data_IF_364266891804
#
_entry.id   IF_364266891804
#
_cell.length_a   1.000
_cell.length_b   1.000
_cell.length_c   1.000
_cell.angle_alpha   90.00
_cell.angle_beta   90.00
_cell.angle_gamma   90.00
#
_symmetry.space_group_name_H-M   'P 1'
#
loop_
_entity.id
_entity.type
_entity.pdbx_description
1 polymer ?
#
# COMPACT_ATOMS: atom_id res chain seq x y z
N UNK A 1 0.34 -18.70 -27.06
CA UNK A 1 -0.20 -18.19 -26.20
C UNK A 1 -1.27 -17.46 -26.88
N UNK A 2 -2.70 -17.11 -26.13
CA UNK A 2 -3.33 -16.19 -26.46
C UNK A 2 -2.73 -14.77 -26.20
N UNK A 3 -3.62 -14.12 -27.21
CA UNK A 3 -3.14 -12.87 -27.12
C UNK A 3 -4.08 -12.12 -26.47
N UNK A 4 -2.95 -11.42 -25.42
CA UNK A 4 -3.91 -10.58 -24.27
C UNK A 4 -4.84 -9.93 -24.92
N UNK A 5 -5.68 -9.64 -24.14
CA UNK A 5 -6.76 -8.31 -24.53
C UNK A 5 -7.14 -7.17 -23.58
N UNK A 6 -5.59 -6.80 -22.57
CA UNK A 6 -5.74 -5.86 -21.72
C UNK A 6 -6.08 -4.70 -22.01
N UNK A 7 -5.90 -4.23 -23.73
CA UNK A 7 -6.76 -3.00 -23.85
C UNK A 7 -8.14 -2.80 -23.94
N UNK A 8 -8.87 -4.00 -23.96
CA UNK A 8 -10.43 -4.17 -24.06
C UNK A 8 -10.91 -3.96 -22.98
N UNK A 9 -10.21 -4.86 -22.31
CA UNK A 9 -10.73 -4.55 -20.46
C UNK A 9 -10.25 -3.03 -20.10
N UNK A 10 -9.79 -2.58 -20.35
CA UNK A 10 -9.14 -1.14 -19.82
C UNK A 10 -10.12 -0.21 -20.56
N UNK A 11 -10.42 -0.06 -22.18
CA UNK A 11 -11.43 0.51 -22.47
C UNK A 11 -12.92 0.54 -22.26
N UNK A 12 -13.63 -0.85 -21.70
CA UNK A 12 -14.74 -1.24 -20.91
C UNK A 12 -14.79 -0.67 -19.59
N UNK A 13 -13.76 -1.07 -19.06
CA UNK A 13 -13.47 -0.31 -17.20
C UNK A 13 -13.54 1.20 -17.32
N UNK A 14 -13.00 1.65 -18.54
CA UNK A 14 -12.67 3.34 -18.22
C UNK A 14 -13.82 3.85 -18.90
N UNK A 15 -14.75 3.12 -19.96
CA UNK A 15 -15.70 3.52 -20.28
C UNK A 15 -16.47 3.59 -19.29
N UNK A 16 -17.08 2.89 -18.47
CA UNK A 16 -17.88 3.07 -17.34
C UNK A 16 -17.73 4.02 -16.46
N UNK A 17 -16.27 3.94 -15.66
CA UNK A 17 -15.78 5.45 -15.30
C UNK A 17 -16.24 6.50 -15.57
N UNK A 18 -16.18 6.36 -16.75
CA UNK A 18 -16.61 8.00 -17.67
C UNK A 18 -18.23 7.97 -17.44
N UNK A 19 -18.35 6.56 -18.27
CA UNK A 19 -20.37 6.77 -17.75
C UNK A 19 -20.84 7.52 -16.57
N UNK A 20 -20.31 7.12 -15.71
CA UNK A 20 -20.74 7.34 -14.31
C UNK A 20 -19.91 8.89 -13.69
N UNK A 21 -19.85 9.63 -14.52
CA UNK A 21 -19.07 10.97 -14.54
C UNK A 21 -17.80 10.85 -12.70
N UNK A 22 -17.33 9.87 -13.27
CA UNK A 22 -15.72 9.75 -11.74
C UNK A 22 -14.85 10.22 -12.75
N UNK A 23 -14.25 11.29 -11.86
CA UNK A 23 -12.95 11.86 -11.71
C UNK A 23 -11.92 11.05 -12.08
N UNK A 24 -11.28 9.82 -12.67
CA UNK A 24 -10.62 9.11 -12.48
C UNK A 24 -9.20 9.50 -13.40
N UNK A 25 -8.30 9.57 -12.91
CA UNK A 25 -6.96 9.41 -13.59
C UNK A 25 -6.22 8.21 -13.94
N UNK A 26 -5.21 8.21 -15.35
CA UNK A 26 -4.83 7.09 -15.80
C UNK A 26 -3.61 7.27 -15.19
N UNK A 27 -2.90 6.15 -15.78
CA UNK A 27 -1.17 5.79 -15.44
C UNK A 27 -0.20 7.11 -14.78
N UNK A 28 -0.40 7.86 -15.93
CA UNK A 28 0.91 9.32 -15.38
C UNK A 28 0.37 10.09 -15.34
N UNK A 29 -0.96 10.32 -15.40
CA UNK A 29 -2.60 11.79 -14.76
C UNK A 29 -2.00 11.81 -13.18
N UNK A 30 -1.65 12.87 -13.00
CA UNK A 30 -1.60 13.29 -11.92
C UNK A 30 -3.06 13.25 -10.98
N UNK A 31 -3.13 12.58 -9.36
CA UNK A 31 -4.17 12.48 -8.64
C UNK A 31 -4.35 13.77 -7.48
N UNK A 32 -3.35 13.92 -6.58
CA UNK A 32 -3.04 14.22 -5.92
C UNK A 32 -1.44 14.02 -5.47
N UNK A 33 -0.89 14.91 -4.68
CA UNK A 33 0.82 14.89 -3.99
C UNK A 33 1.08 14.17 -3.07
N UNK A 34 -0.44 13.82 -1.93
CA UNK A 34 0.09 12.68 -1.00
C UNK A 34 -0.06 11.11 -1.94
N UNK A 35 -1.30 10.87 -2.63
CA UNK A 35 -1.35 9.82 -3.08
C UNK A 35 0.06 9.31 -4.16
N UNK A 36 0.51 10.31 -5.07
CA UNK A 36 1.14 10.18 -6.36
C UNK A 36 2.94 10.17 -5.40
N UNK A 37 3.01 10.74 -4.52
CA UNK A 37 4.38 10.61 -3.76
C UNK A 37 4.76 8.99 -3.15
N UNK A 38 3.21 8.67 -2.39
CA UNK A 38 3.21 6.64 -1.83
C UNK A 38 3.20 6.01 -2.83
N UNK A 39 2.95 6.35 -4.36
CA UNK A 39 2.91 5.31 -4.92
C UNK A 39 4.64 5.41 -5.62
N UNK A 40 5.33 6.46 -5.85
CA UNK A 40 6.52 6.85 -6.64
C UNK A 40 7.48 5.93 -5.33
N UNK A 41 7.16 6.34 -4.03
CA UNK A 41 8.50 6.12 -2.62
C UNK A 41 7.88 4.51 -2.47
N UNK A 42 6.87 3.94 -2.86
CA UNK A 42 6.97 2.28 -2.05
C UNK A 42 7.67 1.74 -3.29
N UNK A 43 7.97 0.18 -3.11
CA UNK A 43 9.00 -0.60 -3.78
C UNK A 43 8.14 -0.73 -5.21
N UNK A 44 8.90 -1.12 -6.19
CA UNK A 44 8.19 -1.23 -7.38
C UNK A 44 7.38 -2.91 -7.54
N UNK A 45 6.40 -3.12 -8.50
CA UNK A 45 5.53 -4.55 -8.71
C UNK A 45 7.40 -5.00 -9.41
N UNK A 46 8.31 -5.05 -9.57
CA UNK A 46 9.25 -5.58 -9.70
C UNK A 46 10.38 -5.78 -8.81
N UNK A 47 10.58 -5.11 -7.85
CA UNK A 47 11.75 -5.34 -6.57
C UNK A 47 12.59 -4.22 -7.16
N UNK A 48 12.34 -3.42 -8.25
CA UNK A 48 13.20 -2.61 -8.69
C UNK A 48 12.91 -1.22 -8.95
N UNK A 49 13.99 -0.48 -9.68
CA UNK A 49 13.96 0.92 -9.95
C UNK A 49 12.98 1.33 -10.78
N UNK A 50 11.67 2.46 -10.24
CA UNK A 50 10.49 3.01 -11.22
C UNK A 50 9.55 3.41 -10.20
N UNK A 51 8.73 3.93 -10.58
CA UNK A 51 7.21 3.92 -9.74
C UNK A 51 6.21 3.24 -9.78
N UNK A 52 5.01 2.91 -8.90
CA UNK A 52 4.50 2.21 -9.05
C UNK A 52 3.30 3.21 -9.84
N UNK A 53 2.69 2.77 -10.72
CA UNK A 53 1.44 3.24 -11.95
C UNK A 53 0.12 1.76 -11.49
N UNK A 54 -0.84 2.20 -10.96
CA UNK A 54 -2.16 1.86 -11.56
C UNK A 54 -2.51 2.23 -12.89
N UNK A 55 -3.25 0.99 -13.27
CA UNK A 55 -3.99 1.51 -14.52
C UNK A 55 -4.95 2.87 -14.41
N UNK A 56 -5.73 2.59 -13.70
CA UNK A 56 -6.74 3.99 -13.25
C UNK A 56 -6.58 4.27 -11.75
N UNK A 57 -6.78 5.11 -11.35
CA UNK A 57 -6.90 5.44 -9.69
C UNK A 57 -7.72 7.12 -9.87
N UNK A 58 -8.67 7.12 -8.76
CA UNK A 58 -9.48 7.83 -8.12
C UNK A 58 -9.44 7.91 -6.45
N UNK A 59 -10.26 9.11 -6.41
CA UNK A 59 -10.51 9.72 -5.33
C UNK A 59 -11.83 9.78 -4.74
N UNK A 60 -12.98 9.30 -3.88
CA UNK A 60 -13.61 9.38 -4.06
C UNK A 60 -14.29 9.80 -2.34
N UNK A 61 -15.55 10.70 -2.45
CA UNK A 61 -16.07 10.81 -0.79
C UNK A 61 -16.92 10.63 -0.30
N UNK A 62 -17.18 9.70 0.75
CA UNK A 62 -18.88 9.09 1.35
C UNK A 62 -19.79 10.59 1.78
N UNK A 63 -20.76 10.65 2.24
CA UNK A 63 -21.78 10.79 2.57
C UNK A 63 -21.03 11.78 4.14
N UNK A 64 -20.05 10.96 4.96
CA UNK A 64 -19.71 11.16 6.28
C UNK A 64 -17.76 11.87 6.16
N UNK A 65 -17.83 12.74 4.56
CA UNK A 65 -16.56 13.36 4.34
C UNK A 65 -15.38 12.69 4.41
N UNK A 66 -15.47 11.22 4.41
CA UNK A 66 -14.19 9.89 4.69
C UNK A 66 -13.73 9.86 3.11
N UNK A 67 -12.45 10.08 2.77
CA UNK A 67 -12.05 9.82 1.47
C UNK A 67 -11.41 8.51 1.33
N UNK A 68 -11.46 7.68 -0.15
CA UNK A 68 -11.62 6.59 -0.33
C UNK A 68 -10.70 6.74 -1.59
N UNK A 69 -9.51 6.77 -1.48
CA UNK A 69 -8.65 6.19 -2.47
C UNK A 69 -8.95 5.10 -2.95
N UNK A 70 -9.35 5.05 -4.24
CA UNK A 70 -9.11 3.79 -5.34
C UNK A 70 -8.46 3.27 -5.99
N UNK A 71 -7.66 2.29 -6.11
CA UNK A 71 -6.82 1.88 -7.12
C UNK A 71 -6.97 0.55 -7.95
N UNK A 72 -7.21 0.88 -9.59
CA UNK A 72 -7.67 0.17 -10.47
C UNK A 72 -6.27 -0.79 -11.30
N UNK A 73 -6.26 -2.18 -11.14
CA UNK A 73 -5.64 -2.80 -11.97
C UNK A 73 -6.49 -3.62 -13.24
N UNK A 74 -5.51 -4.18 -14.69
CA UNK A 74 -6.05 -4.33 -15.36
C UNK A 74 -5.27 -5.50 -15.88
N UNK A 75 -6.17 -6.64 -15.96
CA UNK A 75 -5.30 -7.91 -17.24
C UNK A 75 -5.89 -8.44 -18.15
N UNK A 76 -5.41 -8.99 -19.39
CA UNK A 76 -5.82 -9.24 -20.53
C UNK A 76 -6.14 -10.46 -19.95
N UNK A 77 -5.81 -11.44 -19.37
CA UNK A 77 -5.86 -12.75 -19.55
C UNK A 77 -6.66 -13.81 -18.48
N UNK A 78 -7.57 -14.52 -19.15
CA UNK A 78 -8.24 -15.75 -18.21
C UNK A 78 -7.27 -16.04 -17.11
N UNK A 79 -8.12 -16.06 -16.14
CA UNK A 79 -7.35 -16.74 -14.77
C UNK A 79 -6.96 -15.63 -13.84
N UNK A 80 -6.53 -14.18 -14.54
CA UNK A 80 -5.76 -13.77 -13.97
C UNK A 80 -6.46 -12.21 -13.00
N UNK A 81 -7.52 -12.78 -12.66
CA UNK A 81 -7.95 -11.76 -11.69
C UNK A 81 -7.25 -11.64 -10.30
N UNK A 82 -7.52 -13.06 -9.41
CA UNK A 82 -6.59 -12.79 -8.24
C UNK A 82 -5.39 -14.24 -7.96
N UNK A 83 -4.59 -14.15 -7.52
CA UNK A 83 -4.01 -14.94 -7.31
C UNK A 83 -4.18 -15.32 -5.36
N UNK A 84 -4.99 -15.80 -4.48
CA UNK A 84 -5.31 -16.13 -3.17
C UNK A 84 -3.90 -17.49 -2.35
N UNK A 85 -3.92 -17.72 -1.51
CA UNK A 85 -3.03 -18.30 -0.61
C UNK A 85 -3.99 -19.49 0.09
N UNK A 86 -3.16 -20.55 1.01
CA UNK A 86 -4.26 -21.15 1.62
C UNK A 86 -5.29 -21.11 2.43
N UNK A 87 -5.07 -19.63 2.91
CA UNK A 87 -6.28 -18.90 4.07
C UNK A 87 -7.38 -18.25 3.21
N UNK A 88 -6.98 -18.37 2.33
CA UNK A 88 -8.00 -17.77 1.19
C UNK A 88 -7.33 -15.98 0.73
N UNK A 89 -6.89 -15.39 1.45
CA UNK A 89 -6.19 -14.22 1.27
C UNK A 89 -5.13 -13.85 0.20
N UNK A 90 -4.95 -12.80 -0.58
CA UNK A 90 -4.60 -12.52 -1.67
C UNK A 90 -3.19 -12.41 -0.94
N UNK A 91 -2.54 -13.50 -1.81
CA UNK A 91 -0.57 -13.63 -1.68
C UNK A 91 0.22 -12.90 -2.38
N UNK A 92 0.33 -11.67 -1.56
CA UNK A 92 1.20 -10.71 -2.23
C UNK A 92 2.77 -10.77 -1.22
N UNK A 93 2.48 -12.03 -0.23
CA UNK A 93 3.97 -12.87 0.46
C UNK A 93 4.35 -13.62 0.08
N UNK A 94 5.49 -13.97 0.01
CA UNK A 94 5.89 -15.91 0.11
C UNK A 94 5.92 -16.34 1.47
N UNK A 95 6.01 -17.53 1.61
CA UNK A 95 6.14 -18.39 2.80
C UNK A 95 7.68 -17.95 3.63
N UNK A 96 8.48 -17.36 2.62
CA UNK A 96 9.73 -16.70 3.41
C UNK A 96 9.49 -14.90 3.96
N UNK A 97 7.97 -14.80 3.68
CA UNK A 97 7.43 -13.24 4.02
C UNK A 97 7.86 -12.30 3.61
N UNK A 98 8.42 -12.44 2.33
CA UNK A 98 9.11 -11.35 1.46
C UNK A 98 7.55 -11.09 0.58
N UNK A 99 8.31 -10.12 -0.18
CA UNK A 99 7.08 -9.25 -1.77
C UNK A 99 7.49 -10.00 -2.34
N UNK A 100 5.91 -11.09 -3.02
CA UNK A 100 5.91 -11.96 -3.82
C UNK A 100 5.30 -11.68 -5.51
N UNK A 101 6.41 -10.87 -5.68
CA UNK A 101 6.75 -9.50 -6.73
C UNK A 101 5.84 -10.56 -8.05
N UNK A 102 6.25 -12.00 -8.48
CA UNK A 102 5.86 -12.46 -9.63
C UNK A 102 4.04 -12.83 -9.57
N UNK A 103 3.50 -12.88 -8.43
CA UNK A 103 2.08 -12.65 -7.99
C UNK A 103 1.42 -10.89 -8.07
N UNK A 104 2.36 -10.20 -7.49
CA UNK A 104 1.93 -8.70 -7.44
C UNK A 104 1.58 -8.50 -9.22
N UNK A 105 2.65 -8.68 -9.96
CA UNK A 105 2.33 -8.04 -11.35
C UNK A 105 1.84 -9.02 -12.10
N UNK A 106 1.72 -10.59 -11.65
CA UNK A 106 0.47 -11.02 -12.56
C UNK A 106 -0.96 -11.30 -12.79
N UNK A 107 -1.42 -10.79 -11.52
CA UNK A 107 -2.91 -10.66 -10.91
C UNK A 107 -3.37 -9.48 -11.17
N UNK A 108 -4.38 -9.35 -11.14
CA UNK A 108 -4.81 -7.90 -11.29
C UNK A 108 -4.77 -7.27 -9.63
N UNK A 109 -5.75 -8.49 -8.67
CA UNK A 109 -6.21 -8.16 -7.33
C UNK A 109 -4.71 -8.04 -6.62
N UNK A 110 -3.68 -8.53 -6.79
CA UNK A 110 -2.55 -8.45 -6.32
C UNK A 110 -1.85 -7.34 -6.62
N UNK A 111 -1.91 -6.99 -7.73
CA UNK A 111 -1.39 -5.66 -8.20
C UNK A 111 -1.92 -4.15 -7.41
N UNK A 112 -3.54 -4.82 -7.94
CA UNK A 112 -4.07 -3.29 -6.66
C UNK A 112 -3.86 -3.13 -5.15
N UNK A 113 -4.15 -4.24 -4.85
CA UNK A 113 -3.46 -4.36 -3.27
C UNK A 113 -2.42 -4.11 -2.69
N UNK A 114 -1.24 -4.29 -3.69
CA UNK A 114 0.17 -3.61 -3.62
C UNK A 114 0.34 -2.21 -3.08
N UNK A 115 -0.30 -2.00 -4.60
CA UNK A 115 -0.56 -0.02 -4.30
C UNK A 115 -1.59 0.51 -3.08
N UNK A 116 -2.40 -0.24 -2.32
CA UNK A 116 -3.17 -0.09 -1.34
C UNK A 116 -2.36 0.15 -0.30
N UNK A 117 -1.36 -0.50 -0.03
CA UNK A 117 -0.65 -1.03 0.95
C UNK A 117 0.75 0.27 0.53
N UNK A 118 0.98 0.38 -0.35
CA UNK A 118 2.02 1.98 -0.72
C UNK A 118 1.31 3.26 0.06
N UNK A 119 -0.23 3.19 -0.18
CA UNK A 119 -1.04 4.31 -0.04
C UNK A 119 -0.75 4.09 1.74
N UNK A 120 -0.95 2.81 2.57
CA UNK A 120 -1.72 2.98 3.55
C UNK A 120 0.11 2.92 4.45
N UNK A 121 0.94 2.86 3.59
CA UNK A 121 2.23 2.97 4.62
C UNK A 121 2.73 4.94 4.85
N UNK A 122 2.36 5.11 3.57
CA UNK A 122 2.92 6.70 3.18
C UNK A 122 1.95 7.72 3.13
N UNK A 123 0.61 7.49 3.76
CA UNK A 123 -0.15 8.75 3.42
C UNK A 123 -1.64 8.69 4.54
N UNK A 124 -1.78 9.39 5.21
CA UNK A 124 -3.06 9.43 6.53
C UNK A 124 -4.32 8.64 5.90
N UNK A 125 -4.41 8.24 4.73
CA UNK A 125 -5.82 7.46 4.11
C UNK A 125 -5.51 5.54 5.10
N UNK A 126 -6.35 5.50 5.60
CA UNK A 126 -6.70 4.64 6.38
C UNK A 126 -7.63 3.20 5.63
N UNK A 127 -8.43 3.68 4.73
CA UNK A 127 -9.18 2.73 3.94
C UNK A 127 -9.23 2.60 2.78
N UNK A 128 -8.87 1.76 1.78
CA UNK A 128 -8.88 1.79 0.65
C UNK A 128 -9.78 0.86 -0.45
N UNK A 129 -9.70 0.99 -1.45
CA UNK A 129 -10.37 0.22 -2.35
C UNK A 129 -9.54 -0.35 -3.86
N UNK A 130 -9.44 -1.44 -3.45
CA UNK A 130 -8.65 -2.34 -4.50
C UNK A 130 -9.47 -3.00 -5.84
N UNK A 131 -9.16 -2.33 -6.97
CA UNK A 131 -9.96 -2.75 -7.81
C UNK A 131 -9.44 -3.64 -8.86
N UNK A 132 -9.22 -4.96 -9.29
CA UNK A 132 -8.91 -5.55 -10.60
C UNK A 132 -10.01 -6.00 -11.48
N UNK A 133 -9.43 -6.04 -12.82
CA UNK A 133 -10.34 -6.31 -13.62
C UNK A 133 -9.69 -7.03 -14.83
N UNK A 134 -10.19 -8.23 -15.20
CA UNK A 134 -9.46 -9.01 -15.99
C UNK A 134 -10.55 -10.32 -16.67
N UNK A 135 -10.22 -10.43 -18.42
CA UNK A 135 -11.08 -11.40 -18.80
C UNK A 135 -10.33 -11.45 -20.47
N UNK A 136 -11.37 -12.59 -21.01
CA UNK A 136 -11.10 -13.02 -22.08
C UNK A 136 -12.09 -12.70 -23.09
N UNK A 137 -11.28 -13.29 -24.74
CA UNK A 137 -12.63 -13.48 -25.82
C UNK A 137 -12.72 -15.07 -25.82
N UNK A 138 -14.23 -15.03 -25.51
CA UNK A 138 -14.44 -16.84 -26.21
C UNK A 138 -14.77 -17.36 -27.31
N UNK A 139 -14.69 -18.00 -27.36
CA UNK A 139 -15.08 -18.63 -29.09
C UNK A 139 -15.92 -17.44 -29.92
N UNK A 140 -16.34 -17.04 -29.72
CA UNK A 140 -17.71 -16.07 -30.32
C UNK A 140 -16.89 -14.63 -30.10
N UNK A 141 -15.56 -14.51 -29.77
CA UNK A 141 -15.13 -12.97 -29.45
C UNK A 141 -15.62 -12.33 -28.91
N UNK A 142 -16.53 -12.48 -28.16
CA UNK A 142 -16.81 -12.08 -26.84
C UNK A 142 -16.61 -12.00 -26.03
N UNK A 143 -16.05 -10.56 -25.12
CA UNK A 143 -15.18 -10.13 -24.00
C UNK A 143 -15.77 -10.59 -22.68
N UNK A 144 -15.32 -11.36 -22.25
CA UNK A 144 -15.76 -12.17 -20.95
C UNK A 144 -14.73 -11.80 -19.89
N UNK A 145 -15.73 -10.67 -19.06
CA UNK A 145 -14.80 -10.09 -17.80
C UNK A 145 -15.10 -10.71 -16.44
N UNK A 146 -14.16 -10.44 -15.88
CA UNK A 146 -14.44 -10.81 -14.51
C UNK A 146 -13.46 -9.65 -13.39
N UNK A 147 -14.54 -9.13 -11.97
CA UNK A 147 -14.20 -8.12 -11.21
C UNK A 147 -13.95 -8.89 -10.01
N UNK A 148 -12.70 -7.96 -9.42
CA UNK A 148 -12.40 -8.16 -7.87
C UNK A 148 -12.63 -7.28 -7.32
N UNK A 149 -13.03 -7.11 -5.97
CA UNK A 149 -13.39 -5.33 -5.27
C UNK A 149 -12.78 -5.99 -3.94
N UNK A 150 -11.73 -5.60 -3.62
CA UNK A 150 -11.32 -5.71 -2.45
C UNK A 150 -10.86 -4.38 -1.77
N UNK A 151 -11.37 -4.22 -0.38
CA UNK A 151 -11.08 -3.61 1.03
C UNK A 151 -9.78 -4.26 1.61
N UNK A 152 -8.81 -2.65 1.62
CA UNK A 152 -7.68 -2.82 2.13
C UNK A 152 -7.21 -1.81 3.44
N UNK A 153 -7.60 -2.04 4.33
CA UNK A 153 -7.84 -1.13 5.47
C UNK A 153 -6.64 -0.96 6.68
N UNK A 154 -5.90 -0.11 6.99
CA UNK A 154 -5.18 0.23 8.45
C UNK A 154 -5.14 -1.06 9.62
N UNK A 155 -6.50 -1.00 9.67
CA UNK A 155 -7.57 -1.75 10.75
C UNK A 155 -7.30 -3.49 10.27
N UNK A 156 -7.63 -3.72 9.27
CA UNK A 156 -6.79 -5.46 8.65
C UNK A 156 -5.51 -5.36 8.73
N UNK A 157 -4.20 -4.48 8.94
CA UNK A 157 -3.14 -4.60 8.71
C UNK A 157 -2.83 -4.96 7.18
N UNK A 158 -3.49 -3.86 6.63
CA UNK A 158 -3.24 -4.01 4.78
C UNK A 158 -3.92 -5.22 4.20
N UNK A 159 -4.13 -5.96 4.54
CA UNK A 159 -4.74 -7.06 3.85
C UNK A 159 -6.11 -7.04 3.40
N UNK A 160 -5.97 -7.30 1.71
CA UNK A 160 -7.47 -7.18 1.00
C UNK A 160 -8.36 -8.10 1.87
N UNK A 161 -9.70 -7.64 1.66
CA UNK A 161 -11.03 -8.44 1.92
C UNK A 161 -11.94 -8.24 0.43
N UNK A 162 -12.49 -9.25 -0.12
CA UNK A 162 -12.74 -9.46 -0.80
C UNK A 162 -14.33 -8.62 -0.71
N UNK A 163 -14.78 -7.38 -0.74
CA UNK A 163 -15.88 -7.35 -0.77
C UNK A 163 -17.61 -7.48 -1.59
N UNK A 164 -17.53 -8.37 -2.78
CA UNK A 164 -18.91 -8.79 -3.20
C UNK A 164 -18.47 -9.01 -4.54
N UNK A 165 -19.58 -9.93 -5.01
CA UNK A 165 -19.26 -9.81 -7.24
C UNK A 165 -19.90 -8.36 -7.70
N UNK A 166 -18.85 -8.47 -8.73
CA UNK A 166 -19.91 -7.15 -9.41
C UNK A 166 -19.70 -7.62 -11.16
N UNK A 167 -20.87 -7.05 -11.49
CA UNK A 167 -20.61 -6.60 -13.05
C UNK A 167 -20.14 -5.40 -14.00
N UNK A 168 -20.11 -4.60 -13.12
CA UNK A 168 -20.01 -3.04 -13.61
C UNK A 168 -19.20 -2.02 -12.44
N UNK A 169 -18.75 -1.08 -12.54
CA UNK A 169 -18.38 -0.14 -11.77
C UNK A 169 -19.39 0.70 -11.50
N UNK A 170 -20.31 0.85 -11.57
CA UNK A 170 -21.71 1.55 -11.08
C UNK A 170 -22.41 1.72 -9.53
N UNK A 171 -21.34 0.82 -8.74
CA UNK A 171 -21.63 0.84 -7.22
C UNK A 171 -20.07 2.13 -6.74
N UNK A 172 -19.41 2.73 -8.08
CA UNK A 172 -18.76 3.37 -7.20
C UNK A 172 -19.19 5.25 -7.80
N UNK A 173 -21.01 5.05 -8.51
CA UNK A 173 -21.20 6.27 -8.50
C UNK A 173 -21.58 6.91 -7.88
N UNK A 174 -21.83 8.22 -7.93
CA UNK A 174 -22.44 9.18 -7.03
C UNK A 174 -23.41 8.57 -6.18
N UNK A 175 -24.60 7.89 -6.64
CA UNK A 175 -25.82 7.31 -6.21
C UNK A 175 -25.27 6.02 -5.39
N UNK A 176 -24.76 5.48 -5.63
CA UNK A 176 -24.30 4.06 -5.01
C UNK A 176 -23.09 4.01 -3.84
N UNK A 177 -22.44 5.21 -3.97
CA UNK A 177 -21.38 5.16 -3.51
C UNK A 177 -21.37 5.12 -1.91
N UNK A 178 -22.58 6.20 -1.62
CA UNK A 178 -22.25 5.61 0.01
C UNK A 178 -22.95 4.33 0.49
N UNK A 179 -23.86 3.53 -0.22
CA UNK A 179 -24.20 2.22 0.25
C UNK A 179 -22.88 1.35 -0.02
N UNK A 180 -22.30 1.83 -0.46
CA UNK A 180 -21.08 0.57 -0.94
C UNK A 180 -20.19 0.77 0.00
N UNK A 181 -20.09 2.15 0.83
CA UNK A 181 -18.94 2.18 1.63
C UNK A 181 -19.53 1.88 3.18
N UNK A 182 -20.65 1.82 3.58
CA UNK A 182 -21.41 1.26 4.17
C UNK A 182 -21.56 -0.69 4.52
N UNK A 183 -21.78 -0.99 2.99
CA UNK A 183 -21.31 -2.55 3.22
C UNK A 183 -19.46 -2.62 3.36
N UNK A 184 -18.51 -2.15 2.79
CA UNK A 184 -17.35 -2.20 2.89
C UNK A 184 -17.17 -2.53 4.39
N UNK A 185 -17.65 -1.24 5.48
CA UNK A 185 -17.05 -0.82 6.76
C UNK A 185 -17.99 -2.23 7.46
N UNK A 186 -18.61 -3.04 6.88
CA UNK A 186 -19.13 -3.87 7.75
C UNK A 186 -18.45 -5.12 7.72
N UNK A 187 -17.34 -5.13 7.07
CA UNK A 187 -16.25 -5.96 7.07
C UNK A 187 -14.98 -5.98 7.44
N UNK A 188 -15.36 -6.57 8.66
CA UNK A 188 -14.47 -6.71 9.42
C UNK A 188 -13.48 -8.49 10.11
N UNK A 189 -12.34 -8.33 9.39
CA UNK A 189 -11.69 -9.32 9.90
C UNK A 189 -12.20 -9.79 11.87
N UNK A 190 -12.53 -11.26 11.89
CA UNK A 190 -12.30 -11.94 13.55
C UNK A 190 -11.07 -11.88 14.17
N UNK A 191 -10.99 -12.03 15.55
CA UNK A 191 -9.91 -11.63 16.23
C UNK A 191 -8.86 -12.23 16.14
N UNK A 192 -9.44 -13.70 15.91
CA UNK A 192 -8.35 -14.71 15.47
C UNK A 192 -7.73 -14.76 14.14
N UNK A 193 -8.54 -13.88 13.35
CA UNK A 193 -7.65 -14.07 11.64
C UNK A 193 -6.79 -12.51 12.01
N UNK A 194 -7.09 -11.47 13.24
CA UNK A 194 -5.96 -10.48 13.14
C UNK A 194 -4.38 -10.88 14.14
N UNK A 195 -5.13 -11.71 14.95
CA UNK A 195 -3.89 -12.16 16.16
C UNK A 195 -2.76 -12.94 15.02
N UNK A 196 -3.47 -13.82 13.82
CA UNK A 196 -2.15 -14.64 13.17
C UNK A 196 -1.73 -13.67 12.05
N UNK A 197 -2.16 -12.42 11.58
CA UNK A 197 -2.21 -11.29 11.19
C UNK A 197 -1.07 -10.74 11.63
N UNK A 198 -0.91 -10.00 12.60
CA UNK A 198 -0.40 -9.42 14.17
C UNK A 198 1.01 -10.38 14.00
N UNK A 199 0.79 -11.38 14.40
CA UNK A 199 2.50 -12.60 14.30
C UNK A 199 2.86 -12.91 13.08
N UNK A 200 2.13 -12.87 12.22
CA UNK A 200 2.90 -12.76 10.94
C UNK A 200 3.58 -11.53 10.63
N UNK A 201 3.01 -9.97 10.40
CA UNK A 201 3.75 -8.60 10.70
C UNK A 201 4.70 -8.59 11.61
N UNK A 202 4.54 -9.46 13.50
CA UNK A 202 6.04 -9.16 13.73
C UNK A 202 6.87 -9.81 13.24
N UNK A 203 6.94 -11.11 12.60
CA UNK A 203 7.50 -11.83 12.30
C UNK A 203 8.29 -11.30 10.83
N UNK A 204 7.64 -10.45 10.22
CA UNK A 204 8.53 -9.16 9.31
C UNK A 204 9.45 -8.49 9.20
N UNK A 205 8.74 -7.93 11.00
CA UNK A 205 9.74 -6.89 11.60
C UNK A 205 10.98 -7.01 11.80
N UNK A 206 10.95 -9.02 12.41
CA UNK A 206 12.30 -9.00 12.75
C UNK A 206 12.77 -9.50 11.73
N UNK A 207 12.29 -9.97 10.64
CA UNK A 207 13.01 -10.23 9.84
C UNK A 207 14.08 -8.98 9.05
N UNK A 208 13.10 -8.44 9.43
CA UNK A 208 13.84 -6.96 8.49
C UNK A 208 14.63 -6.05 9.55
N UNK A 209 14.62 -6.09 10.60
CA UNK A 209 15.59 -5.62 11.59
C UNK A 209 16.94 -6.80 11.48
N UNK A 210 16.78 -7.94 11.53
CA UNK A 210 17.88 -8.62 11.41
C UNK A 210 18.77 -8.32 9.78
N UNK A 211 17.94 -8.18 9.00
CA UNK A 211 18.63 -7.56 7.55
C UNK A 211 19.12 -6.18 7.14
N UNK A 212 18.70 -5.48 8.20
CA UNK A 212 19.35 -4.26 8.36
C UNK A 212 20.70 -4.36 9.39
N UNK A 213 20.27 -4.48 10.58
CA UNK A 213 21.76 -5.11 11.36
C UNK A 213 23.16 -5.77 10.44
N UNK A 214 22.56 -6.87 9.54
CA UNK A 214 23.15 -7.64 8.33
C UNK A 214 24.13 -6.52 7.63
N UNK A 215 23.07 -6.12 6.89
CA UNK A 215 23.56 -4.86 5.74
C UNK A 215 24.83 -3.60 6.57
N UNK A 216 23.97 -3.11 7.56
CA UNK A 216 25.32 -2.21 8.85
C UNK A 216 26.37 -2.53 8.61
N UNK A 217 26.57 -3.87 9.43
CA UNK A 217 27.82 -5.04 9.98
C UNK A 217 28.85 -5.26 8.35
N UNK A 218 27.93 -5.40 7.37
CA UNK A 218 28.74 -5.70 5.72
C UNK A 218 29.63 -4.52 5.36
N UNK A 219 28.32 -3.50 5.37
CA UNK A 219 28.53 -2.12 4.58
C UNK A 219 29.25 -0.85 5.45
N UNK A 220 28.91 -0.83 6.17
CA UNK A 220 29.51 0.46 7.30
C UNK A 220 30.52 -0.35 8.48
N UNK A 221 31.56 0.96 7.75
CA UNK A 221 32.89 0.92 8.65
C UNK A 221 33.11 1.93 10.06
N UNK A 222 34.17 1.51 10.84
CA UNK A 222 33.72 2.37 11.74
C UNK A 222 32.68 2.32 13.16
N UNK A 223 31.93 1.35 13.03
CA UNK A 223 30.60 1.45 14.10
C UNK A 223 30.79 -0.20 14.61
N UNK A 224 31.18 -0.16 16.20
CA UNK A 224 30.96 -1.05 16.89
C UNK A 224 29.54 -1.94 16.93
N UNK A 225 29.57 -3.03 17.31
CA UNK A 225 28.19 -4.01 17.64
C UNK A 225 27.04 -3.19 18.27
N UNK A 226 27.08 -2.18 19.56
CA UNK A 226 26.49 -1.71 20.61
C UNK A 226 25.89 -0.15 19.83
N UNK A 227 27.32 0.35 19.05
CA UNK A 227 26.64 1.53 18.99
C UNK A 227 25.56 1.32 17.15
N UNK A 228 25.97 0.19 16.24
CA UNK A 228 24.79 -0.18 15.38
C UNK A 228 23.16 -0.35 15.71
N UNK A 229 23.30 -0.98 17.28
CA UNK A 229 21.61 -1.04 18.02
C UNK A 229 21.25 0.27 18.03
N UNK A 230 22.05 1.49 18.17
CA UNK A 230 22.05 2.36 18.60
C UNK A 230 21.33 3.81 17.44
N UNK A 231 22.01 3.60 16.44
CA UNK A 231 21.76 3.93 15.08
C UNK A 231 20.07 2.88 14.58
N UNK A 232 20.29 1.90 14.54
CA UNK A 232 18.77 1.31 14.61
C UNK A 232 17.70 1.82 15.17
N UNK A 233 18.12 1.61 16.54
CA UNK A 233 16.97 2.15 16.96
C UNK A 233 16.77 3.98 17.21
N UNK A 234 17.66 4.53 16.87
CA UNK A 234 17.55 6.16 16.66
C UNK A 234 16.47 5.96 14.80
N UNK A 235 16.79 5.28 13.90
CA UNK A 235 16.50 5.52 12.69
C UNK A 235 14.85 5.19 12.63
N UNK A 236 14.58 4.28 14.28
CA UNK A 236 13.32 4.05 14.05
C UNK A 236 12.33 5.02 14.91
N UNK A 237 12.65 5.50 15.93
CA UNK A 237 12.27 6.36 16.99
C UNK A 237 12.00 7.74 16.32
N UNK A 238 12.98 8.18 15.45
CA UNK A 238 13.01 9.38 14.33
C UNK A 238 11.98 9.40 13.18
N UNK A 239 11.60 8.31 13.16
CA UNK A 239 10.73 7.74 11.88
C UNK A 239 9.07 7.96 12.27
N UNK A 240 8.79 7.03 13.46
CA UNK A 240 7.90 6.95 14.34
C UNK A 240 6.96 8.75 14.20
N UNK A 241 7.48 9.42 14.32
CA UNK A 241 6.35 10.97 14.72
C UNK A 241 5.23 10.58 16.03
N UNK A 242 4.38 11.44 16.49
CA UNK A 242 3.21 11.71 17.02
C UNK A 242 2.06 13.05 16.62
N UNK A 243 1.34 12.29 15.63
CA UNK A 243 0.25 13.27 15.32
C UNK A 243 0.30 14.33 15.69
N UNK A 244 -0.16 15.64 15.10
CA UNK A 244 -0.30 16.79 15.72
C UNK A 244 1.01 17.53 16.56
N UNK A 245 1.69 16.74 16.83
CA UNK A 245 2.82 16.79 18.13
C UNK A 245 4.07 17.00 17.39
N UNK A 246 4.50 15.86 17.07
CA UNK A 246 5.98 15.46 16.37
C UNK A 246 5.85 14.89 14.99
N UNK A 247 6.36 15.74 14.24
CA UNK A 247 6.50 14.96 12.68
C UNK A 247 7.57 14.07 12.57
N UNK A 248 7.05 13.14 12.05
CA UNK A 248 8.47 11.38 11.09
C UNK A 248 9.18 12.66 10.99
N UNK A 249 10.58 11.67 10.70
CA UNK A 249 11.83 12.15 10.18
C UNK A 249 11.56 11.42 8.50
N UNK A 250 11.64 12.63 7.34
CA UNK A 250 11.31 12.40 6.02
C UNK A 250 12.55 11.96 5.69
N UNK A 251 13.09 10.75 4.13
CA UNK A 251 14.36 11.13 3.49
C UNK A 251 14.65 12.18 3.16
N UNK A 252 13.51 12.94 2.60
CA UNK A 252 13.99 14.20 1.77
C UNK A 252 14.44 15.37 3.22
N UNK A 253 14.86 14.95 4.22
CA UNK A 253 15.14 15.76 5.50
C UNK A 253 16.87 15.58 5.45
N UNK A 254 17.16 13.81 5.07
CA UNK A 254 18.57 13.55 5.13
C UNK A 254 19.47 14.48 3.95
N UNK A 255 20.00 15.16 4.22
CA UNK A 255 20.96 16.03 3.35
C UNK A 255 22.20 15.49 3.04
N UNK A 256 22.46 15.14 4.10
CA UNK A 256 24.39 15.27 4.33
C UNK A 256 25.19 16.58 4.43
N UNK A 257 24.52 17.09 5.05
CA UNK A 257 25.28 18.42 5.21
C UNK A 257 26.08 18.60 6.70
N UNK A 258 27.23 19.28 6.17
CA UNK A 258 27.77 19.47 7.09
C UNK A 258 28.18 20.91 7.87
N UNK A 259 26.91 21.57 7.90
CA UNK A 259 26.62 23.05 8.29
C UNK A 259 26.19 22.44 9.79
N UNK A 260 26.57 23.16 10.92
CA UNK A 260 26.08 22.53 12.58
C UNK A 260 25.01 22.84 12.68
N UNK A 261 24.31 22.20 13.21
CA UNK A 261 22.49 21.90 13.45
C UNK A 261 22.18 21.64 12.34
N UNK A 262 22.67 21.28 11.12
CA UNK A 262 21.75 20.74 10.54
C UNK A 262 22.59 19.19 9.80
N UNK A 263 23.00 18.36 10.10
CA UNK A 263 23.71 17.28 10.20
C UNK A 263 22.66 15.64 10.03
N UNK A 264 22.67 15.05 9.47
CA UNK A 264 22.01 14.28 9.80
C UNK A 264 21.99 13.58 10.67
N UNK A 265 23.25 12.98 11.97
CA UNK A 265 23.26 13.04 13.29
C UNK A 265 21.95 13.89 14.22
N UNK A 266 22.59 15.00 13.70
CA UNK A 266 21.51 16.18 14.82
C UNK A 266 19.85 16.41 14.62
N UNK A 267 19.68 16.11 13.08
CA UNK A 267 18.69 16.03 12.63
C UNK A 267 17.53 14.27 13.33
N UNK A 268 18.10 13.89 13.32
CA UNK A 268 17.87 12.41 13.98
C UNK A 268 17.87 12.65 15.81
N UNK A 269 19.06 13.11 16.21
CA UNK A 269 18.96 13.18 17.63
C UNK A 269 17.70 14.32 18.03
N UNK A 270 17.52 15.15 17.26
CA UNK A 270 16.71 16.22 17.73
C UNK A 270 15.02 15.87 17.40
N UNK A 271 15.12 14.75 16.44
CA UNK A 271 13.73 13.99 16.25
C UNK A 271 13.49 13.10 17.59
N UNK A 272 14.34 12.16 18.04
CA UNK A 272 14.29 11.49 19.15
C UNK A 272 13.94 12.27 20.23
N UNK A 273 14.76 13.43 20.54
CA UNK A 273 14.02 14.34 21.81
C UNK A 273 12.93 14.36 21.69
N UNK A 274 12.52 15.08 20.76
CA UNK A 274 11.04 16.15 20.69
C UNK A 274 9.64 14.63 20.70
N UNK A 275 10.40 13.01 20.09
CA UNK A 275 9.65 12.23 20.14
C UNK A 275 9.45 12.10 21.81
N UNK A 276 10.44 11.44 22.27
CA UNK A 276 10.54 11.02 23.79
C UNK A 276 10.39 12.03 25.09
N UNK A 277 10.32 13.75 24.43
CA UNK A 277 9.78 14.81 25.19
C UNK A 277 8.27 14.84 25.32
N UNK A 278 7.63 14.13 24.21
CA UNK A 278 5.74 14.30 24.41
C UNK A 278 5.83 12.91 24.62
N UNK A 279 6.46 11.50 25.29
CA UNK A 279 6.18 10.40 25.84
C UNK A 279 6.06 10.92 27.52
N UNK A 280 5.34 10.53 28.00
CA UNK A 280 5.06 9.92 29.29
C UNK A 280 6.01 9.50 30.38
N UNK A 281 7.44 9.38 29.68
CA UNK A 281 8.73 8.50 29.98
C UNK A 281 8.87 9.37 31.83
N UNK A 282 9.15 8.39 32.32
CA UNK A 282 10.13 9.07 33.70
C UNK A 282 11.80 10.08 32.92
N UNK A 283 11.91 10.80 33.64
CA UNK A 283 12.89 12.26 33.52
C UNK A 283 14.21 11.05 32.88
N UNK A 284 14.23 9.84 33.73
CA UNK A 284 15.55 9.29 33.22
C UNK A 284 15.52 7.90 32.18
N UNK A 285 14.69 8.42 31.34
CA UNK A 285 14.35 7.30 30.18
C UNK A 285 14.05 8.60 29.04
N UNK A 286 13.94 9.84 29.17
CA UNK A 286 13.77 10.68 28.07
C UNK A 286 15.02 11.15 27.25
#
# INVERSE_FOLDING_TARGET
MAKSIEPNIADLANGWLKSYNLDYKLEQEYLNTETDKALSDYFTKNGGSGANRPDAKLLLKDKNLDHFPILIEYKGYKDKLVKLDASGKVENRTAKNESHFKNINSFAINGAVHYANALLHHTSYTDIIAIGMTGHKDESNNIQHEIGVYYVSKSNFGIGQKVGEFTDFSFLSEKHFDAFVEQVRTLSLSQAELDKIKEQREKEIDTSLVRLNNDIYQNEKGLGENDRVYLVAASIISTLGIPGKVSPLEKSYLKSSTEKGSTDGEIIVRKIEAFLGEKELPEQKK
#
